data_IF_880796868347
#
_entry.id   IF_880796868347
#
_cell.length_a   1.000
_cell.length_b   1.000
_cell.length_c   1.000
_cell.angle_alpha   90.00
_cell.angle_beta   90.00
_cell.angle_gamma   90.00
#
_symmetry.space_group_name_H-M   'P 1'
#
loop_
_entity.id
_entity.type
_entity.pdbx_description
1 polymer ?
#
# COMPACT_ATOMS: atom_id res chain seq x y z
N UNK A 1 14.91 10.06 3.91
CA UNK A 1 14.02 11.04 4.56
C UNK A 1 14.09 11.71 5.95
N UNK A 2 14.09 13.36 5.49
CA UNK A 2 14.05 14.00 7.30
C UNK A 2 12.50 13.88 7.97
N UNK A 3 12.61 13.01 9.01
CA UNK A 3 11.69 13.65 9.99
C UNK A 3 10.90 14.70 10.17
N UNK A 4 11.90 15.96 10.21
CA UNK A 4 11.59 16.92 11.10
C UNK A 4 10.86 18.06 9.52
N UNK A 5 11.41 17.78 8.23
CA UNK A 5 10.54 18.31 7.26
C UNK A 5 8.87 17.96 6.96
N UNK A 6 8.52 17.20 7.75
CA UNK A 6 6.84 16.56 8.19
C UNK A 6 6.62 17.46 8.35
N UNK A 7 5.46 18.60 7.84
CA UNK A 7 4.53 19.17 8.74
C UNK A 7 2.95 18.55 8.75
N UNK A 8 3.21 17.90 9.72
CA UNK A 8 2.19 16.98 10.25
C UNK A 8 0.56 17.98 10.13
N UNK A 9 0.22 18.85 10.46
CA UNK A 9 -0.47 20.06 10.40
C UNK A 9 -1.00 20.17 8.62
N UNK A 10 -0.54 19.91 7.75
CA UNK A 10 -0.41 19.96 5.89
C UNK A 10 -0.80 18.64 5.82
N UNK A 11 -0.63 17.61 6.47
CA UNK A 11 -1.04 16.03 5.80
C UNK A 11 -2.98 15.61 5.63
N UNK A 12 -3.29 16.06 5.09
CA UNK A 12 -4.77 15.79 4.08
C UNK A 12 -5.06 15.06 3.70
N UNK A 13 -4.17 14.89 2.23
CA UNK A 13 -4.12 13.76 1.15
C UNK A 13 -3.63 12.85 1.31
N UNK A 14 -3.13 11.55 1.09
CA UNK A 14 -2.61 10.48 1.09
C UNK A 14 -1.01 11.21 0.12
N UNK A 15 -1.32 11.76 -0.81
CA UNK A 15 -0.15 12.22 -1.27
C UNK A 15 0.86 13.05 -0.48
N UNK A 16 0.18 13.73 0.44
CA UNK A 16 1.14 14.75 1.37
C UNK A 16 2.15 13.76 2.00
N UNK A 17 1.88 12.17 2.26
CA UNK A 17 2.85 11.72 2.58
C UNK A 17 3.87 11.52 2.28
N UNK A 18 4.89 11.40 3.16
CA UNK A 18 5.87 10.85 2.58
C UNK A 18 6.40 9.38 2.07
N UNK A 19 7.05 9.64 0.71
CA UNK A 19 7.51 8.24 0.00
C UNK A 19 5.76 7.78 -1.05
N UNK A 20 4.64 8.77 -0.22
CA UNK A 20 3.41 8.19 -1.11
C UNK A 20 3.05 9.38 -2.38
N UNK A 21 3.38 8.66 -3.86
CA UNK A 21 3.02 9.28 -5.32
C UNK A 21 1.75 8.76 -5.25
N UNK A 22 1.37 9.22 -6.47
CA UNK A 22 0.18 8.89 -6.90
C UNK A 22 -0.32 7.64 -7.45
N UNK A 23 0.32 6.31 -7.53
CA UNK A 23 0.50 4.68 -7.92
C UNK A 23 -0.18 4.56 -6.33
N UNK A 24 0.65 5.05 -5.71
CA UNK A 24 0.75 4.44 -4.19
C UNK A 24 -0.72 4.56 -3.25
N UNK A 25 -0.69 6.46 -3.56
CA UNK A 25 -1.95 6.48 -3.15
C UNK A 25 -3.24 5.77 -4.03
N UNK A 26 -2.93 5.63 -5.01
CA UNK A 26 -4.26 4.74 -5.39
C UNK A 26 -3.98 3.19 -5.27
N UNK A 27 -3.25 2.68 -4.72
CA UNK A 27 -3.03 1.17 -3.67
C UNK A 27 -3.79 1.04 -2.43
N UNK A 28 -3.32 2.29 -1.72
CA UNK A 28 -3.86 2.65 -0.21
C UNK A 28 -5.41 2.92 -0.98
N UNK A 29 -6.23 3.50 -1.54
CA UNK A 29 -7.47 3.45 -1.91
C UNK A 29 -8.05 1.93 -2.61
N UNK A 30 -7.16 1.35 -3.35
CA UNK A 30 -7.82 0.00 -3.29
C UNK A 30 -7.59 -1.03 -2.33
N UNK A 31 -7.17 -0.62 -1.67
CA UNK A 31 -7.09 -0.98 0.12
C UNK A 31 -8.48 -0.33 0.88
N UNK A 32 -8.80 0.37 0.64
CA UNK A 32 -10.11 1.28 1.45
C UNK A 32 -9.67 2.58 2.13
N UNK A 33 -8.41 2.70 1.96
CA UNK A 33 -7.56 3.69 2.78
C UNK A 33 -8.19 5.01 2.32
N UNK A 34 -8.81 6.02 2.38
CA UNK A 34 -9.09 7.44 1.31
C UNK A 34 -8.19 8.38 2.27
N UNK A 35 -8.13 7.90 3.37
CA UNK A 35 -7.42 9.52 4.35
C UNK A 35 -6.19 9.15 5.15
N UNK A 36 -4.78 9.76 5.05
CA UNK A 36 -3.66 9.40 5.95
C UNK A 36 -3.72 8.93 7.58
N UNK A 37 -5.01 9.63 8.24
CA UNK A 37 -4.92 8.93 9.60
C UNK A 37 -5.49 7.65 9.91
N UNK A 38 -5.96 6.97 8.80
CA UNK A 38 -6.71 5.75 8.42
C UNK A 38 -5.84 4.90 8.23
N UNK A 39 -4.42 5.14 7.97
CA UNK A 39 -2.90 4.15 8.14
C UNK A 39 -2.21 4.28 9.18
N UNK A 40 -2.79 5.09 10.40
CA UNK A 40 -1.73 5.22 11.23
C UNK A 40 -1.99 3.83 12.15
N UNK A 41 -0.57 3.48 12.57
CA UNK A 41 -0.87 1.84 13.23
C UNK A 41 -1.19 1.04 12.50
N UNK A 42 -1.77 1.25 11.24
CA UNK A 42 -1.44 -0.28 10.20
C UNK A 42 0.30 -1.04 9.87
N UNK A 43 -0.07 -1.82 9.90
CA UNK A 43 0.93 -3.11 9.59
C UNK A 43 1.07 -2.84 7.94
N UNK A 44 2.53 -2.21 7.66
CA UNK A 44 2.69 -1.85 6.04
C UNK A 44 2.86 -3.44 5.57
N UNK A 45 3.25 -4.33 6.60
CA UNK A 45 3.43 -5.79 6.09
C UNK A 45 1.79 -6.33 5.59
N UNK A 46 1.00 -6.80 6.32
CA UNK A 46 -0.33 -6.89 6.43
C UNK A 46 -1.06 -5.87 4.87
N UNK A 47 -0.65 -4.84 4.48
CA UNK A 47 -0.76 -3.88 3.38
C UNK A 47 -0.52 -4.44 2.48
N UNK A 48 0.89 -4.68 2.18
CA UNK A 48 1.88 -4.92 1.21
C UNK A 48 0.62 -6.50 0.65
N UNK A 49 0.65 -7.79 1.73
CA UNK A 49 0.00 -8.87 1.42
C UNK A 49 -1.01 -8.91 1.06
N UNK A 50 -2.41 -7.67 1.60
CA UNK A 50 -3.47 -7.52 1.13
C UNK A 50 -3.67 -7.13 -0.56
N UNK A 51 -2.38 -5.94 -0.79
CA UNK A 51 -2.47 -5.62 -2.27
C UNK A 51 -2.07 -6.51 -2.64
N UNK A 52 -1.02 -7.52 -2.86
CA UNK A 52 -0.20 -8.92 -3.83
C UNK A 52 -1.71 -9.33 -3.91
N UNK A 53 -2.43 -9.60 -3.09
CA UNK A 53 -3.65 -10.53 -3.12
C UNK A 53 -4.89 -10.02 -4.16
N UNK A 54 -5.09 -8.36 -4.31
CA UNK A 54 -5.76 -7.69 -4.91
C UNK A 54 -5.13 -7.55 -6.36
N UNK A 55 -3.56 -7.63 -6.56
CA UNK A 55 -3.33 -7.32 -8.09
C UNK A 55 -3.51 -8.57 -8.69
N UNK A 56 -3.87 -9.97 -8.10
CA UNK A 56 -3.37 -11.52 -8.31
C UNK A 56 -4.71 -11.38 -8.44
N UNK A 57 -5.88 -11.11 -7.94
CA UNK A 57 -7.08 -11.23 -8.37
C UNK A 57 -7.53 -10.73 -9.83
N UNK A 58 -6.93 -9.47 -10.12
CA UNK A 58 -7.48 -8.51 -10.84
C UNK A 58 -6.21 -8.85 -12.24
N UNK A 59 -5.02 -9.78 -12.31
CA UNK A 59 -4.36 -10.36 -13.44
C UNK A 59 -4.05 -12.04 -13.32
N UNK A 60 -5.13 -12.62 -14.11
CA UNK A 60 -5.15 -14.28 -14.09
C UNK A 60 -4.47 -14.59 -14.73
N UNK A 61 -3.13 -14.51 -14.93
CA UNK A 61 -2.05 -14.78 -15.24
C UNK A 61 -1.22 -15.14 -14.33
N UNK A 62 -1.07 -13.32 -13.09
CA UNK A 62 -0.64 -13.77 -12.23
C UNK A 62 -0.97 -15.07 -10.81
N UNK A 63 -1.76 -15.30 -11.17
CA UNK A 63 -2.66 -16.49 -10.15
C UNK A 63 -2.23 -17.35 -10.72
N UNK A 64 -2.08 -18.07 -11.64
CA UNK A 64 -1.31 -18.91 -12.36
C UNK A 64 -0.09 -19.17 -11.96
N UNK A 65 0.88 -17.99 -12.20
CA UNK A 65 2.10 -18.35 -11.87
C UNK A 65 2.59 -18.65 -9.96
N UNK A 66 2.03 -17.73 -9.00
CA UNK A 66 1.59 -17.62 -7.79
C UNK A 66 1.35 -19.39 -7.11
N UNK A 67 1.04 -20.21 -7.76
CA UNK A 67 1.29 -21.39 -7.39
C UNK A 67 2.56 -22.31 -7.04
N UNK A 68 3.52 -21.81 -7.67
CA UNK A 68 5.02 -22.08 -7.91
C UNK A 68 5.45 -21.46 -6.46
N UNK A 69 5.36 -20.08 -6.02
CA UNK A 69 6.12 -19.78 -5.04
C UNK A 69 5.90 -20.05 -3.30
N UNK A 70 5.04 -21.17 -3.58
CA UNK A 70 5.24 -22.32 -2.36
C UNK A 70 6.83 -22.78 -1.61
N UNK A 71 7.77 -22.95 -2.48
CA UNK A 71 8.82 -23.38 -2.12
C UNK A 71 10.19 -22.06 -2.14
N UNK A 72 10.08 -21.52 -0.98
CA UNK A 72 10.81 -20.50 -0.44
C UNK A 72 10.90 -20.94 0.44
N UNK A 73 10.51 -21.70 1.54
CA UNK A 73 10.99 -21.94 3.27
C UNK A 73 11.61 -23.19 2.69
#
# INVERSE_FOLDING_TARGET
MNPHNVDRARVVRLTDLPNVGKATAEDLRLLGYLAPEQIVGASPFEMYERLCSTHLRENPLALAMGRKAGSWF
#
